data_IF_526841896525
#
_entry.id   IF_526841896525
#
_cell.length_a   1.000
_cell.length_b   1.000
_cell.length_c   1.000
_cell.angle_alpha   90.00
_cell.angle_beta   90.00
_cell.angle_gamma   90.00
#
_symmetry.space_group_name_H-M   'P 1'
#
loop_
_entity.id
_entity.type
_entity.pdbx_description
1 polymer ?
#
# COMPACT_ATOMS: atom_id res chain seq x y z
N UNK A 1 19.85 3.23 26.43
CA UNK A 1 20.73 3.94 25.49
C UNK A 1 21.24 4.07 24.27
N UNK A 2 21.68 2.91 23.59
CA UNK A 2 21.84 2.43 22.72
C UNK A 2 21.02 2.17 21.14
N UNK A 3 19.86 1.41 21.87
CA UNK A 3 18.46 1.25 21.09
C UNK A 3 17.66 2.81 20.88
N UNK A 4 18.13 3.77 21.74
CA UNK A 4 16.90 4.59 21.90
C UNK A 4 17.24 5.68 20.92
N UNK A 5 19.05 5.50 20.38
CA UNK A 5 19.52 7.26 19.52
C UNK A 5 19.13 6.47 18.36
N UNK A 6 19.78 5.23 18.54
CA UNK A 6 19.55 4.45 17.10
C UNK A 6 18.15 4.42 16.28
N UNK A 7 17.00 4.55 16.78
CA UNK A 7 15.70 4.35 16.88
C UNK A 7 15.52 5.70 16.03
N UNK A 8 15.68 6.90 16.93
CA UNK A 8 15.07 8.41 16.62
C UNK A 8 15.39 8.65 15.16
N UNK A 9 17.13 8.14 14.75
CA UNK A 9 17.52 8.27 13.39
C UNK A 9 16.43 7.39 12.54
N UNK A 10 16.56 5.92 12.91
CA UNK A 10 15.69 5.31 12.20
C UNK A 10 14.53 5.77 11.80
N UNK A 11 13.61 6.16 12.93
CA UNK A 11 12.45 6.57 12.79
C UNK A 11 11.90 7.43 12.38
N UNK A 12 12.84 8.51 11.93
CA UNK A 12 13.04 9.73 10.95
C UNK A 12 13.35 9.41 9.69
N UNK A 13 14.10 8.35 9.36
CA UNK A 13 14.27 8.11 7.97
C UNK A 13 13.10 6.96 7.35
N UNK A 14 12.29 6.48 7.94
CA UNK A 14 11.09 5.94 7.24
C UNK A 14 9.91 6.54 6.72
N UNK A 15 10.00 6.44 5.60
CA UNK A 15 9.03 7.08 4.75
C UNK A 15 7.57 6.22 4.95
N UNK A 16 7.72 4.88 5.60
CA UNK A 16 6.69 3.95 5.75
C UNK A 16 6.06 4.21 6.78
N UNK A 17 4.87 5.12 6.88
CA UNK A 17 3.77 5.40 7.11
C UNK A 17 3.23 4.04 8.80
N UNK A 18 2.80 3.04 8.17
CA UNK A 18 2.38 2.16 8.76
C UNK A 18 3.36 1.40 9.33
N UNK A 19 4.92 1.59 8.97
CA UNK A 19 5.82 0.49 9.96
C UNK A 19 5.85 0.75 11.82
N UNK A 20 5.40 2.39 11.84
CA UNK A 20 5.82 2.69 13.10
C UNK A 20 4.61 2.41 14.19
N UNK A 21 4.01 1.71 13.96
CA UNK A 21 3.19 1.17 14.96
C UNK A 21 3.55 -0.04 15.04
N UNK A 22 2.96 -1.21 13.53
CA UNK A 22 4.07 -2.70 13.94
C UNK A 22 4.92 -2.45 14.50
N UNK A 23 6.49 -1.58 14.13
CA UNK A 23 7.48 -2.30 14.65
C UNK A 23 7.39 -1.16 16.05
N UNK A 24 6.68 -0.51 16.67
CA UNK A 24 6.46 -0.40 18.30
C UNK A 24 6.09 -2.02 18.60
N UNK A 25 4.74 -2.74 18.28
CA UNK A 25 4.60 -3.63 19.11
C UNK A 25 5.68 -4.89 18.96
N UNK A 26 6.37 -4.86 17.35
CA UNK A 26 7.60 -5.87 17.93
C UNK A 26 8.41 -5.38 18.86
N UNK A 27 8.87 -4.22 19.43
CA UNK A 27 9.43 -3.83 20.65
C UNK A 27 9.03 -4.05 21.52
N UNK A 28 7.56 -4.33 21.59
CA UNK A 28 6.78 -4.70 23.02
C UNK A 28 6.83 -5.66 23.43
N UNK A 29 6.62 -6.71 22.01
CA UNK A 29 6.85 -7.89 22.79
C UNK A 29 8.70 -8.73 22.35
N UNK A 30 9.09 -8.30 21.72
CA UNK A 30 10.68 -9.15 22.35
C UNK A 30 11.75 -7.75 22.64
N UNK A 31 11.46 -6.52 22.40
CA UNK A 31 12.24 -5.57 23.13
C UNK A 31 12.51 -5.72 24.53
N UNK A 32 13.44 -5.89 24.95
CA UNK A 32 14.26 -5.49 26.45
C UNK A 32 13.70 -3.57 26.47
N UNK A 33 12.85 -3.31 26.86
CA UNK A 33 12.70 -1.67 27.14
C UNK A 33 12.10 -1.57 28.32
N UNK A 34 13.02 -1.14 29.00
CA UNK A 34 12.98 -0.52 30.66
C UNK A 34 11.24 0.18 30.44
N UNK A 35 10.79 1.38 29.80
CA UNK A 35 10.01 2.48 30.39
C UNK A 35 8.89 2.16 28.51
N UNK A 36 8.78 1.29 28.63
CA UNK A 36 7.07 1.56 27.15
C UNK A 36 5.86 2.86 27.41
N UNK A 37 6.01 3.28 28.37
CA UNK A 37 5.25 4.35 28.35
C UNK A 37 5.85 5.57 27.62
N UNK A 38 7.06 5.91 28.72
CA UNK A 38 7.84 7.06 27.82
C UNK A 38 7.99 7.29 26.69
N UNK A 39 8.82 6.01 26.37
CA UNK A 39 8.73 5.82 24.76
C UNK A 39 7.78 6.25 23.90
N UNK A 40 6.06 5.66 24.29
CA UNK A 40 4.54 5.87 23.33
C UNK A 40 4.65 7.62 23.55
N UNK A 41 4.96 7.86 24.51
CA UNK A 41 4.68 9.32 24.99
C UNK A 41 5.53 10.56 24.04
N UNK A 42 6.92 10.11 23.99
CA UNK A 42 7.93 10.93 22.96
C UNK A 42 7.89 10.36 21.72
N UNK A 43 7.04 9.60 21.02
CA UNK A 43 6.94 8.85 19.74
C UNK A 43 5.87 9.30 19.73
N UNK A 44 4.57 9.41 19.96
CA UNK A 44 3.02 9.40 19.91
C UNK A 44 2.78 10.48 18.59
N UNK A 45 3.52 11.17 18.18
CA UNK A 45 3.00 12.13 16.76
C UNK A 45 3.46 11.38 16.20
N UNK A 46 4.64 10.46 15.64
CA UNK A 46 5.26 9.71 14.95
C UNK A 46 4.38 8.45 14.58
N UNK A 47 3.88 8.06 15.73
CA UNK A 47 2.91 6.48 16.08
C UNK A 47 2.23 6.59 15.66
N UNK A 48 1.09 7.54 15.75
CA UNK A 48 0.18 8.42 15.33
C UNK A 48 -0.23 8.95 13.88
N UNK A 49 0.87 9.14 13.57
CA UNK A 49 0.97 10.48 12.23
C UNK A 49 -0.37 9.98 11.63
N UNK A 50 -0.46 8.77 10.61
CA UNK A 50 -1.10 8.12 10.20
C UNK A 50 -2.62 8.26 10.50
N UNK A 51 -2.56 8.25 11.27
CA UNK A 51 -4.22 8.26 12.03
C UNK A 51 -5.05 9.51 12.09
N UNK A 52 -4.13 10.59 12.71
CA UNK A 52 -4.02 12.26 12.91
C UNK A 52 -4.55 12.24 10.81
N UNK A 53 -3.71 12.39 10.37
CA UNK A 53 -4.22 12.44 8.93
C UNK A 53 -5.21 11.75 8.70
N UNK A 54 -5.36 10.31 9.27
CA UNK A 54 -7.10 9.82 8.32
C UNK A 54 -8.38 10.16 9.10
N UNK A 55 -7.69 10.76 10.46
CA UNK A 55 -9.00 11.28 11.09
C UNK A 55 -8.94 12.49 11.71
N UNK A 56 -7.98 13.02 12.51
CA UNK A 56 -7.83 14.14 13.20
C UNK A 56 -6.51 14.21 14.17
N UNK A 57 -6.04 15.41 14.88
CA UNK A 57 -5.15 15.25 15.80
C UNK A 57 -5.24 14.90 17.29
N UNK A 58 -6.96 15.58 17.40
CA UNK A 58 -7.60 14.23 18.40
C UNK A 58 -7.69 12.86 18.19
N UNK A 59 -8.01 12.50 17.82
CA UNK A 59 -8.82 11.24 17.18
C UNK A 59 -7.66 9.81 16.79
N UNK A 60 -6.23 10.46 16.00
CA UNK A 60 -5.23 10.04 15.74
C UNK A 60 -4.86 9.04 16.68
N UNK A 61 -4.76 9.29 17.75
CA UNK A 61 -3.50 8.75 18.81
C UNK A 61 -4.25 7.80 19.09
N UNK A 62 -5.64 7.73 19.51
CA UNK A 62 -6.73 6.61 20.37
C UNK A 62 -7.10 5.70 19.15
N UNK A 63 -6.85 5.61 17.71
CA UNK A 63 -7.20 4.61 16.91
C UNK A 63 -5.25 4.13 16.76
N UNK A 64 -4.52 4.82 16.37
CA UNK A 64 -3.55 4.09 17.07
C UNK A 64 -3.07 3.40 18.14
N UNK A 65 -3.97 3.50 19.42
CA UNK A 65 -3.34 2.84 20.00
C UNK A 65 -4.35 1.33 20.19
N UNK A 66 -5.36 1.62 19.37
CA UNK A 66 -6.44 0.54 19.08
C UNK A 66 -5.89 -0.30 17.96
N UNK A 67 -5.20 -0.19 16.91
CA UNK A 67 -4.24 -0.73 16.37
C UNK A 67 -3.23 -1.34 16.60
N UNK A 68 -1.95 -1.00 17.87
CA UNK A 68 -1.06 -1.35 18.50
C UNK A 68 -2.07 -2.57 19.21
N UNK A 69 -2.99 -2.49 20.23
CA UNK A 69 -3.63 -3.63 20.83
C UNK A 69 -3.74 -4.65 20.31
N UNK A 70 -4.65 -4.69 19.00
CA UNK A 70 -4.75 -5.66 18.00
C UNK A 70 -3.28 -6.47 17.84
N UNK A 71 -2.33 -5.68 17.43
CA UNK A 71 -1.51 -6.29 17.11
C UNK A 71 -0.50 -6.84 18.08
N UNK A 72 -0.66 -6.44 19.38
CA UNK A 72 0.10 -6.69 20.89
C UNK A 72 -0.37 -8.43 21.13
N UNK A 73 -2.01 -8.41 20.88
CA UNK A 73 -2.18 -9.79 20.93
C UNK A 73 -1.92 -10.86 20.12
N UNK A 74 -1.43 -10.49 19.22
CA UNK A 74 -0.60 -11.97 18.33
C UNK A 74 0.45 -12.30 18.74
N UNK A 75 1.42 -11.46 20.05
CA UNK A 75 2.12 -11.92 20.79
C UNK A 75 1.95 -12.09 22.06
N UNK A 76 0.41 -12.17 22.24
CA UNK A 76 0.18 -12.53 23.76
C UNK A 76 -0.03 -11.73 24.72
N UNK A 77 -0.03 -9.95 24.23
CA UNK A 77 0.68 -8.92 25.29
C UNK A 77 -1.08 -7.87 25.07
N UNK A 78 -1.65 -6.93 25.59
CA UNK A 78 -2.48 -5.96 25.47
C UNK A 78 -1.97 -4.75 25.95
N UNK A 79 -2.29 -3.95 25.64
CA UNK A 79 -1.97 -2.55 26.02
C UNK A 79 -1.82 -2.25 28.07
N UNK A 80 -2.67 -2.97 28.45
CA UNK A 80 -2.26 -2.98 29.87
C UNK A 80 -1.57 -3.50 30.51
N UNK A 81 -1.22 -4.94 29.61
CA UNK A 81 0.02 -5.77 29.72
C UNK A 81 1.34 -4.72 29.79
N UNK A 82 1.23 -3.70 28.71
CA UNK A 82 2.52 -2.88 28.53
C UNK A 82 2.07 -1.40 29.16
N UNK A 83 2.03 -1.20 30.07
CA UNK A 83 1.36 -0.02 31.38
C UNK A 83 0.69 1.23 30.18
N UNK A 84 0.31 1.04 29.05
CA UNK A 84 -0.49 2.18 27.57
C UNK A 84 -2.03 1.70 28.27
N UNK A 85 -2.69 3.53 27.80
CA UNK A 85 -3.59 3.73 27.51
C UNK A 85 -4.77 2.86 27.25
N UNK A 86 -5.52 2.16 27.78
CA UNK A 86 -6.84 1.34 27.60
C UNK A 86 -7.68 1.99 26.56
N UNK A 87 -7.80 1.98 25.50
CA UNK A 87 -9.15 2.32 24.54
C UNK A 87 -9.76 1.39 24.11
N UNK A 88 -11.08 2.25 24.48
CA UNK A 88 -12.52 1.18 24.04
C UNK A 88 -13.05 1.86 22.92
N UNK A 89 -12.53 1.70 21.90
CA UNK A 89 -12.57 2.33 20.87
C UNK A 89 -13.21 0.77 20.00
N UNK A 90 -14.14 0.63 19.70
CA UNK A 90 -14.65 -0.52 18.53
C UNK A 90 -14.03 0.23 17.44
N UNK A 91 -13.19 -0.21 17.34
CA UNK A 91 -12.45 0.43 15.82
C UNK A 91 -13.39 0.02 15.04
N UNK A 92 -14.44 0.90 15.06
CA UNK A 92 -15.62 1.52 14.03
C UNK A 92 -14.79 1.78 12.48
N UNK A 93 -13.94 0.88 12.01
CA UNK A 93 -12.91 0.76 10.91
C UNK A 93 -13.14 1.03 9.90
N UNK A 94 -14.70 1.57 9.14
CA UNK A 94 -15.26 1.57 8.23
C UNK A 94 -16.03 2.99 8.45
N UNK A 95 -16.26 3.34 9.50
CA UNK A 95 -17.27 4.83 9.55
C UNK A 95 -15.94 5.96 9.76
N UNK A 96 -15.63 6.50 8.52
CA UNK A 96 -14.95 7.19 7.79
C UNK A 96 -16.30 8.05 7.32
N UNK A 97 -17.07 8.92 8.42
CA UNK A 97 -18.26 9.59 7.49
C UNK A 97 -18.01 10.34 6.92
N UNK A 98 -17.44 10.25 5.52
CA UNK A 98 -16.83 11.37 4.45
C UNK A 98 -18.77 11.72 4.02
N UNK A 99 -18.21 13.68 4.25
CA UNK A 99 -19.32 14.45 3.69
C UNK A 99 -19.22 14.11 2.21
N UNK A 100 -20.41 13.89 1.55
CA UNK A 100 -20.85 13.58 0.25
C UNK A 100 -20.63 14.97 -0.47
N UNK A 101 -20.72 16.08 0.07
CA UNK A 101 -21.39 17.62 -0.62
C UNK A 101 -19.22 17.57 -1.07
N UNK A 102 -18.60 17.57 -0.24
CA UNK A 102 -16.84 17.61 -0.15
C UNK A 102 -16.62 16.58 -1.18
N UNK A 103 -16.67 15.16 -0.64
CA UNK A 103 -16.62 13.75 -1.94
C UNK A 103 -16.99 14.69 -3.16
N UNK A 104 -18.29 15.06 -3.49
CA UNK A 104 -18.57 15.22 -4.70
C UNK A 104 -17.84 16.64 -5.32
N UNK A 105 -17.37 17.46 -4.67
CA UNK A 105 -16.73 18.52 -5.02
C UNK A 105 -15.49 18.26 -5.24
N UNK A 106 -14.71 16.69 -4.71
CA UNK A 106 -13.40 16.39 -4.90
C UNK A 106 -13.16 15.47 -6.19
N UNK A 107 -14.60 14.98 -6.62
CA UNK A 107 -14.82 14.32 -7.44
C UNK A 107 -14.86 14.98 -9.10
N UNK A 108 -15.86 16.14 -9.23
CA UNK A 108 -15.92 17.36 -10.05
C UNK A 108 -14.34 17.90 -10.34
N UNK A 109 -13.61 18.22 -9.71
CA UNK A 109 -12.38 19.25 -9.22
C UNK A 109 -11.66 18.01 -10.91
N UNK A 110 -11.64 16.66 -9.68
CA UNK A 110 -10.51 15.53 -10.52
C UNK A 110 -11.09 15.33 -11.85
N UNK A 111 -12.71 15.15 -11.64
CA UNK A 111 -12.97 14.63 -13.85
C UNK A 111 -12.78 15.92 -14.28
N UNK A 112 -12.55 17.29 -14.19
CA UNK A 112 -11.99 18.27 -14.75
C UNK A 112 -10.70 17.80 -15.44
N UNK A 113 -9.69 17.33 -14.58
CA UNK A 113 -8.44 17.15 -14.69
C UNK A 113 -8.12 15.61 -15.47
N UNK A 114 -8.56 15.14 -15.60
CA UNK A 114 -8.44 13.28 -16.23
C UNK A 114 -7.90 14.12 -17.86
N UNK A 115 -7.09 13.06 -18.31
CA UNK A 115 -6.60 12.99 -20.03
C UNK A 115 -8.14 11.60 -20.12
N UNK A 116 -7.77 11.40 -21.30
CA UNK A 116 -9.07 10.69 -21.88
C UNK A 116 -9.06 9.29 -21.67
N UNK A 117 -7.76 8.31 -21.24
CA UNK A 117 -7.66 7.36 -21.07
C UNK A 117 -7.90 7.41 -19.78
N UNK A 118 -7.83 8.10 -18.61
CA UNK A 118 -8.07 8.07 -17.29
C UNK A 118 -9.80 8.11 -17.25
N UNK A 119 -10.50 9.25 -18.03
CA UNK A 119 -11.87 9.52 -17.82
C UNK A 119 -12.20 8.33 -18.70
N UNK A 120 -11.97 7.79 -19.97
CA UNK A 120 -12.65 6.63 -20.21
C UNK A 120 -12.86 5.51 -19.04
N UNK A 121 -11.79 5.30 -18.25
CA UNK A 121 -11.54 4.47 -17.09
C UNK A 121 -12.80 4.96 -16.12
N UNK A 122 -12.85 5.69 -15.45
CA UNK A 122 -13.56 6.33 -14.51
C UNK A 122 -15.10 6.58 -15.30
N UNK A 123 -15.46 6.97 -15.84
CA UNK A 123 -16.59 6.67 -16.67
C UNK A 123 -16.94 5.32 -16.96
N UNK A 124 -16.09 4.34 -17.20
CA UNK A 124 -16.56 2.75 -18.05
C UNK A 124 -17.11 2.32 -16.46
N UNK A 125 -16.13 2.43 -15.28
CA UNK A 125 -16.56 1.86 -14.08
C UNK A 125 -18.18 2.44 -13.13
N UNK A 126 -18.21 3.54 -13.04
CA UNK A 126 -19.09 4.65 -12.74
C UNK A 126 -20.67 3.94 -13.73
N UNK A 127 -20.51 3.74 -15.15
CA UNK A 127 -21.45 3.11 -15.55
C UNK A 127 -21.90 1.94 -15.57
N UNK A 128 -20.87 0.78 -14.85
CA UNK A 128 -21.50 -0.46 -14.18
C UNK A 128 -22.00 -0.53 -13.17
N UNK A 129 -21.41 0.62 -12.22
CA UNK A 129 -22.12 0.95 -10.98
C UNK A 129 -23.88 1.66 -10.82
N UNK A 130 -24.17 2.55 -12.04
CA UNK A 130 -24.89 3.27 -11.96
C UNK A 130 -26.02 2.91 -13.02
N UNK A 131 -25.65 2.18 -14.21
CA UNK A 131 -26.41 1.96 -15.48
C UNK A 131 -26.64 -0.03 -15.59
N UNK A 132 -27.35 -0.19 -14.43
CA UNK A 132 -27.70 -1.49 -14.62
C UNK A 132 -28.39 -2.07 -15.84
N UNK A 133 -27.29 -3.01 -16.58
CA UNK A 133 -26.89 -3.70 -18.00
C UNK A 133 -26.48 -5.31 -17.79
N UNK A 134 -27.07 -6.29 -17.83
CA UNK A 134 -27.07 -7.35 -17.61
C UNK A 134 -25.83 -8.04 -18.04
N UNK A 135 -25.06 -7.47 -19.48
CA UNK A 135 -23.85 -7.50 -20.14
C UNK A 135 -23.11 -6.61 -19.40
N UNK A 136 -22.95 -5.61 -18.95
CA UNK A 136 -22.06 -4.92 -18.02
C UNK A 136 -20.72 -5.85 -17.65
N UNK A 137 -19.48 -5.55 -17.83
CA UNK A 137 -18.36 -6.15 -16.75
C UNK A 137 -18.59 -5.86 -15.76
N UNK A 138 -18.12 -6.36 -14.50
CA UNK A 138 -18.12 -6.43 -12.87
C UNK A 138 -16.88 -5.99 -12.25
N UNK A 139 -15.78 -6.94 -12.94
CA UNK A 139 -14.38 -6.99 -12.80
C UNK A 139 -13.51 -6.35 -13.90
N UNK A 140 -12.72 -5.39 -13.13
CA UNK A 140 -12.21 -4.48 -14.09
C UNK A 140 -10.59 -4.73 -13.80
N UNK A 141 -9.72 -4.28 -14.40
CA UNK A 141 -8.35 -4.38 -14.20
C UNK A 141 -7.78 -2.85 -14.45
N UNK A 142 -7.00 -2.10 -14.38
CA UNK A 142 -6.46 -1.28 -14.89
C UNK A 142 -4.78 -1.05 -14.56
N UNK A 143 -4.36 -1.58 -15.77
CA UNK A 143 -3.22 -1.66 -16.40
C UNK A 143 -2.56 -0.43 -16.62
N UNK A 144 -1.58 -0.16 -15.91
CA UNK A 144 -0.57 1.26 -16.02
C UNK A 144 0.72 1.07 -15.68
N UNK A 145 1.60 1.80 -16.36
CA UNK A 145 3.41 1.94 -16.07
C UNK A 145 3.53 3.29 -14.92
N UNK A 146 4.58 3.13 -14.37
CA UNK A 146 4.42 4.42 -12.97
C UNK A 146 4.45 5.22 -13.72
N UNK A 147 3.83 6.54 -13.06
CA UNK A 147 4.02 7.90 -13.57
C UNK A 147 2.20 7.66 -14.39
N UNK A 148 0.85 7.24 -14.81
CA UNK A 148 0.06 7.49 -15.76
C UNK A 148 -1.31 7.90 -14.43
N UNK A 149 -0.59 7.75 -13.52
CA UNK A 149 -1.98 8.60 -12.68
C UNK A 149 -2.99 7.34 -12.55
N UNK A 150 -2.73 5.68 -12.21
CA UNK A 150 -3.40 5.15 -11.53
C UNK A 150 -4.28 5.60 -10.35
N UNK A 151 -3.28 6.14 -9.33
CA UNK A 151 -3.83 6.14 -7.83
C UNK A 151 -4.91 7.72 -8.02
N UNK A 152 -4.42 8.30 -9.25
CA UNK A 152 -5.43 9.68 -9.55
C UNK A 152 -6.96 9.19 -9.72
N UNK A 153 -7.14 7.96 -10.73
CA UNK A 153 -7.75 7.44 -10.92
C UNK A 153 -9.02 6.57 -10.00
N UNK A 154 -8.15 6.03 -9.06
CA UNK A 154 -8.88 5.33 -8.11
C UNK A 154 -9.21 6.73 -7.45
N UNK A 155 -8.87 7.35 -6.62
CA UNK A 155 -9.23 8.39 -5.68
C UNK A 155 -10.04 8.84 -6.29
N UNK A 156 -10.45 9.37 -8.02
CA UNK A 156 -11.37 10.24 -8.69
C UNK A 156 -12.70 9.23 -8.27
N UNK A 157 -12.69 7.96 -8.52
CA UNK A 157 -13.60 7.15 -8.46
C UNK A 157 -14.17 7.00 -7.16
N UNK A 158 -13.82 6.84 -6.25
CA UNK A 158 -13.53 6.55 -4.54
C UNK A 158 -14.74 8.11 -4.48
N UNK A 159 -14.19 9.34 -4.67
CA UNK A 159 -14.57 10.04 -4.64
C UNK A 159 -16.10 10.67 -5.17
N UNK A 160 -16.17 10.15 -6.66
CA UNK A 160 -17.09 10.06 -6.93
C UNK A 160 -18.90 9.14 -6.43
N UNK A 161 -17.93 7.87 -6.26
CA UNK A 161 -19.09 6.95 -5.51
C UNK A 161 -19.51 7.77 -3.74
N UNK A 162 -18.87 7.92 -3.34
CA UNK A 162 -19.01 8.83 -1.90
C UNK A 162 -19.77 10.03 -1.86
N UNK A 163 -19.41 10.80 -3.03
CA UNK A 163 -20.42 12.17 -3.29
C UNK A 163 -21.91 12.02 -3.43
N UNK A 164 -22.00 10.23 -4.09
CA UNK A 164 -23.49 10.01 -4.25
C UNK A 164 -24.25 9.70 -3.13
N UNK A 165 -23.76 9.36 -1.47
CA UNK A 165 -23.48 9.15 -0.43
C UNK A 165 -23.26 7.52 -0.75
N UNK A 166 -22.79 6.73 -1.87
CA UNK A 166 -22.80 5.28 -1.48
C UNK A 166 -21.58 4.74 -1.12
N UNK A 167 -21.06 3.92 -0.56
CA UNK A 167 -20.10 3.37 0.24
C UNK A 167 -19.16 2.61 -0.95
N UNK A 168 -17.69 3.62 -0.89
CA UNK A 168 -16.46 2.96 -2.10
C UNK A 168 -15.30 2.57 -0.96
N UNK A 169 -15.14 0.98 -1.24
CA UNK A 169 -14.02 0.67 -0.13
C UNK A 169 -12.78 0.70 -0.91
N UNK A 170 -11.83 1.64 -0.63
CA UNK A 170 -10.49 1.54 -1.33
C UNK A 170 -9.11 0.24 -0.48
N UNK A 171 -8.73 -0.32 -1.21
CA UNK A 171 -7.86 -1.72 -0.34
C UNK A 171 -6.54 -1.32 -0.99
N UNK A 172 -5.37 -1.72 -0.80
CA UNK A 172 -3.95 -2.04 -1.35
C UNK A 172 -3.65 -3.37 -0.77
N UNK A 173 -2.70 -3.86 -1.69
CA UNK A 173 -2.01 -4.89 -1.29
C UNK A 173 -0.68 -5.09 -0.24
N UNK A 174 -0.58 -3.55 -0.05
CA UNK A 174 0.70 -3.29 0.76
C UNK A 174 0.13 -2.32 1.42
N UNK A 175 0.83 -2.09 2.77
CA UNK A 175 0.27 -0.88 3.99
C UNK A 175 0.81 0.89 3.41
N UNK A 176 1.75 0.73 2.57
CA UNK A 176 2.00 2.12 1.98
C UNK A 176 1.37 3.07 0.70
N UNK A 177 0.88 1.42 -0.06
CA UNK A 177 -0.36 1.70 -1.21
C UNK A 177 -1.46 2.14 -0.79
N UNK A 178 -2.24 1.41 0.60
CA UNK A 178 -3.43 2.06 1.84
C UNK A 178 -3.23 3.36 1.82
N UNK A 179 -2.70 4.07 2.16
CA UNK A 179 -1.88 5.54 2.71
C UNK A 179 -2.28 6.01 1.47
N UNK A 180 -2.02 6.07 0.48
CA UNK A 180 -2.23 7.27 -0.81
C UNK A 180 -3.41 7.30 -1.30
N UNK A 181 -4.36 6.06 -0.77
CA UNK A 181 -6.32 6.15 -1.04
C UNK A 181 -6.85 6.81 0.09
N UNK A 182 -7.54 7.50 -0.45
CA UNK A 182 -8.34 8.25 0.64
C UNK A 182 -9.46 7.20 1.38
N UNK A 183 -8.49 6.77 2.87
CA UNK A 183 -9.41 5.82 4.07
C UNK A 183 -9.13 3.90 3.64
N UNK A 184 -8.05 4.05 2.41
CA UNK A 184 -7.38 2.76 1.95
C UNK A 184 -7.08 1.70 3.62
N UNK A 185 -7.14 0.82 3.01
CA UNK A 185 -6.55 -0.19 4.17
C UNK A 185 -6.02 -1.56 3.45
N UNK A 186 -5.06 -1.87 4.04
CA UNK A 186 -4.86 -3.63 3.29
C UNK A 186 -5.45 -4.36 3.02
N UNK A 187 -5.80 -4.97 2.01
CA UNK A 187 -6.82 -6.17 2.13
C UNK A 187 -6.93 -7.10 3.07
N UNK A 188 -5.64 -7.60 3.32
CA UNK A 188 -5.62 -8.42 4.69
C UNK A 188 -6.04 -7.92 5.65
N UNK A 189 -6.33 -6.47 6.12
CA UNK A 189 -7.17 -5.91 7.15
C UNK A 189 -8.94 -6.03 6.46
N UNK A 190 -9.10 -5.87 5.64
CA UNK A 190 -10.42 -5.83 5.56
C UNK A 190 -11.47 -6.92 4.92
N UNK A 191 -11.01 -7.51 4.73
CA UNK A 191 -11.08 -9.44 4.03
C UNK A 191 -10.94 -10.50 5.37
N UNK A 192 -9.97 -9.61 6.06
CA UNK A 192 -9.66 -10.45 6.77
C UNK A 192 -8.90 -12.17 6.36
N UNK A 193 -8.13 -11.56 5.77
CA UNK A 193 -7.04 -12.73 4.80
C UNK A 193 -6.22 -13.45 5.53
N UNK A 194 -6.21 -14.35 5.55
CA UNK A 194 -5.30 -15.69 6.88
C UNK A 194 -3.80 -14.94 6.36
N UNK A 195 -2.77 -15.19 6.49
CA UNK A 195 -1.52 -15.09 6.37
C UNK A 195 -0.57 -15.84 5.14
N UNK A 196 -1.14 -17.77 6.24
CA UNK A 196 -1.09 -18.37 5.40
C UNK A 196 -2.24 -18.95 4.46
N UNK A 197 -1.94 -18.89 3.04
CA UNK A 197 -2.58 -19.09 2.06
C UNK A 197 -2.41 -19.80 1.48
N UNK A 198 -3.25 -21.05 0.96
CA UNK A 198 -3.29 -22.17 0.12
C UNK A 198 -4.79 -22.03 -1.37
N UNK A 199 -4.93 -23.10 -1.44
CA UNK A 199 -6.21 -22.87 -2.71
C UNK A 199 -7.16 -23.05 -2.15
N UNK A 200 -7.74 -23.52 -1.07
CA UNK A 200 -8.85 -23.57 -0.28
C UNK A 200 -9.25 -22.56 1.02
N UNK A 201 -8.44 -21.66 0.93
CA UNK A 201 -8.46 -20.94 2.11
C UNK A 201 -9.64 -19.98 1.90
N UNK A 202 -9.97 -19.30 3.13
CA UNK A 202 -11.42 -18.45 3.37
C UNK A 202 -10.72 -17.90 3.88
N UNK A 203 -11.85 -16.45 3.91
CA UNK A 203 -11.71 -15.41 4.95
C UNK A 203 -12.35 -15.29 5.85
N UNK A 204 -11.42 -14.84 7.02
CA UNK A 204 -11.95 -14.85 8.93
C UNK A 204 -13.23 -13.99 9.26
N UNK A 205 -14.24 -13.76 8.15
CA UNK A 205 -14.83 -12.63 8.32
C UNK A 205 -16.09 -13.32 8.47
N UNK A 206 -17.29 -12.63 9.66
CA UNK A 206 -18.27 -13.49 10.04
C UNK A 206 -19.44 -12.65 9.48
N UNK A 207 -20.53 -13.51 9.02
CA UNK A 207 -21.15 -13.00 7.98
C UNK A 207 -22.55 -11.48 8.82
N UNK A 208 -22.60 -11.83 10.18
CA UNK A 208 -22.96 -10.88 10.78
C UNK A 208 -22.37 -9.68 11.21
N UNK A 209 -21.32 -9.55 10.80
CA UNK A 209 -20.45 -8.07 11.86
C UNK A 209 -20.83 -7.01 10.58
N UNK A 210 -20.49 -6.02 11.51
CA UNK A 210 -20.60 -4.45 10.61
C UNK A 210 -19.59 -4.28 9.26
N UNK A 211 -18.48 -5.56 9.65
CA UNK A 211 -17.78 -5.06 8.61
C UNK A 211 -18.36 -5.73 7.57
N UNK A 212 -18.64 -6.81 7.72
CA UNK A 212 -19.33 -8.06 6.34
C UNK A 212 -20.59 -6.88 5.76
N UNK A 213 -21.30 -6.30 6.41
CA UNK A 213 -22.28 -5.44 6.02
C UNK A 213 -21.87 -4.33 5.16
N UNK A 214 -20.98 -3.38 5.77
CA UNK A 214 -20.29 -2.57 4.55
C UNK A 214 -19.25 -3.71 3.22
N UNK A 215 -18.99 -4.56 3.39
CA UNK A 215 -18.37 -5.36 2.26
C UNK A 215 -19.88 -5.32 1.54
N UNK A 216 -21.11 -6.04 2.01
CA UNK A 216 -22.66 -5.84 1.37
C UNK A 216 -22.96 -4.53 0.87
N UNK A 217 -22.50 -3.44 1.90
CA UNK A 217 -23.22 -2.29 1.46
C UNK A 217 -22.21 -1.79 0.13
N UNK A 218 -21.16 -1.69 0.08
CA UNK A 218 -20.42 -1.62 -0.93
C UNK A 218 -20.69 -1.36 -2.34
N UNK A 219 -20.48 -0.32 -2.72
CA UNK A 219 -20.97 -0.50 -4.29
C UNK A 219 -19.61 -0.70 -5.25
N UNK A 220 -18.79 -0.32 -5.25
CA UNK A 220 -17.16 -0.42 -5.94
C UNK A 220 -16.29 -1.15 -4.46
N UNK A 221 -15.48 -1.75 -4.82
CA UNK A 221 -14.16 -2.05 -4.09
C UNK A 221 -12.83 -2.04 -5.46
N UNK A 222 -11.88 -1.02 -4.92
CA UNK A 222 -10.83 -0.92 -5.33
C UNK A 222 -9.83 -1.59 -4.56
N UNK A 223 -9.13 -2.15 -5.59
CA UNK A 223 -8.07 -2.75 -5.59
C UNK A 223 -6.58 -2.12 -5.60
N UNK A 224 -5.80 -1.90 -5.09
CA UNK A 224 -4.20 -1.03 -5.36
C UNK A 224 -2.76 -2.41 -5.52
N UNK A 225 -1.77 -1.98 -6.16
CA UNK A 225 -1.04 -3.40 -6.31
C UNK A 225 -1.58 -4.15 -6.11
N UNK A 226 -2.76 -4.92 -7.36
CA UNK A 226 -3.03 -6.23 -7.15
C UNK A 226 -1.92 -6.96 -7.98
N UNK A 227 -0.97 -6.65 -8.64
CA UNK A 227 -0.22 -7.93 -9.08
C UNK A 227 0.97 -8.10 -7.99
N UNK A 228 1.35 -7.64 -7.49
CA UNK A 228 1.94 -7.89 -5.69
C UNK A 228 1.05 -9.06 -5.25
N UNK A 229 -0.53 -9.36 -4.83
CA UNK A 229 -1.07 -10.44 -4.24
C UNK A 229 -1.35 -11.49 -4.93
N UNK A 230 -0.74 -12.74 -4.03
CA UNK A 230 -0.65 -14.30 -4.49
C UNK A 230 -2.35 -14.20 -4.80
N UNK A 231 -2.54 -15.35 -5.92
CA UNK A 231 -3.79 -15.67 -6.68
C UNK A 231 -4.50 -16.05 -5.35
N UNK A 232 -4.00 -17.01 -4.55
CA UNK A 232 -5.38 -17.81 -3.38
C UNK A 232 -5.89 -16.54 -2.47
N UNK A 233 -5.19 -15.43 -2.37
CA UNK A 233 -5.71 -13.94 -1.79
C UNK A 233 -7.44 -14.08 -2.48
N UNK A 234 -6.82 -13.33 -3.80
CA UNK A 234 -8.27 -13.24 -4.44
C UNK A 234 -9.77 -14.41 -4.43
N UNK A 235 -9.02 -15.71 -4.45
CA UNK A 235 -9.94 -16.83 -4.33
C UNK A 235 -10.92 -16.81 -3.13
N UNK A 236 -9.58 -16.45 -1.85
CA UNK A 236 -10.77 -16.72 -0.59
C UNK A 236 -11.37 -14.80 -0.63
N UNK A 237 -11.36 -14.24 -0.88
CA UNK A 237 -12.08 -13.25 -0.98
C UNK A 237 -13.22 -13.05 -1.95
N UNK A 238 -13.18 -13.85 -3.50
CA UNK A 238 -14.25 -14.17 -3.99
C UNK A 238 -14.93 -15.31 -3.41
N UNK A 239 -14.32 -16.47 -2.66
CA UNK A 239 -15.52 -17.10 -1.98
C UNK A 239 -16.28 -16.67 -0.72
N UNK A 240 -15.94 -15.22 0.08
CA UNK A 240 -16.11 -14.57 1.23
C UNK A 240 -17.65 -13.92 -0.17
N UNK A 241 -16.84 -12.94 -0.25
CA UNK A 241 -17.88 -12.34 -1.46
C UNK A 241 -19.09 -12.98 -2.15
N UNK A 242 -19.35 -14.03 -2.64
CA UNK A 242 -20.43 -15.05 -3.06
C UNK A 242 -21.07 -15.19 -1.31
N UNK A 243 -20.52 -15.85 -0.66
CA UNK A 243 -20.97 -16.39 0.51
C UNK A 243 -21.79 -15.54 1.05
N UNK A 244 -21.38 -14.29 1.10
CA UNK A 244 -22.28 -12.95 2.00
C UNK A 244 -23.28 -12.49 0.62
N UNK A 245 -23.42 -12.46 -0.78
CA UNK A 245 -24.04 -12.01 -1.34
C UNK A 245 -25.02 -12.85 -2.02
N UNK A 246 -24.61 -14.51 -1.58
CA UNK A 246 -25.41 -15.44 -1.67
C UNK A 246 -25.81 -15.47 -3.70
N UNK A 247 -24.27 -14.79 -4.47
CA UNK A 247 -24.58 -14.47 -5.35
C UNK A 247 -22.93 -15.69 -5.99
N UNK A 248 -23.58 -16.30 -6.94
CA UNK A 248 -22.10 -17.36 -7.91
C UNK A 248 -21.25 -16.82 -8.98
N UNK A 249 -21.96 -15.46 -9.17
CA UNK A 249 -20.68 -14.51 -10.00
C UNK A 249 -19.49 -14.14 -9.38
N UNK A 250 -18.60 -13.92 -10.40
CA UNK A 250 -17.23 -13.52 -9.30
C UNK A 250 -17.15 -12.27 -8.71
N UNK A 251 -16.52 -12.23 -7.55
CA UNK A 251 -16.67 -11.48 -6.12
C UNK A 251 -18.09 -11.45 -5.86
N UNK A 252 -19.16 -11.92 -5.90
CA UNK A 252 -20.38 -12.44 -5.36
C UNK A 252 -21.34 -11.02 -6.49
N UNK A 253 -21.13 -11.01 -7.39
CA UNK A 253 -21.42 -9.89 -8.53
C UNK A 253 -21.04 -8.30 -8.14
N UNK A 254 -20.39 -8.11 -6.92
CA UNK A 254 -19.77 -6.94 -6.82
C UNK A 254 -19.19 -6.28 -7.60
N UNK A 255 -18.68 -5.11 -7.97
CA UNK A 255 -18.19 -4.49 -8.93
C UNK A 255 -16.31 -4.39 -8.30
N UNK A 256 -15.75 -4.99 -8.39
CA UNK A 256 -14.26 -4.85 -8.30
C UNK A 256 -12.96 -4.39 -9.06
N UNK A 257 -12.55 -3.00 -9.21
CA UNK A 257 -11.39 -2.84 -9.73
C UNK A 257 -9.93 -3.01 -9.29
N UNK A 258 -9.28 -3.86 -9.76
CA UNK A 258 -7.85 -3.92 -9.27
C UNK A 258 -7.25 -3.51 -10.60
N UNK A 259 -5.86 -3.00 -9.68
CA UNK A 259 -5.09 -1.86 -10.52
C UNK A 259 -3.93 -2.38 -9.99
N UNK A 260 -2.86 -1.97 -10.82
CA UNK A 260 -1.38 -2.23 -11.01
C UNK A 260 -0.72 -1.92 -11.92
N UNK A 261 0.48 -2.55 -11.90
CA UNK A 261 1.57 -2.73 -13.09
C UNK A 261 2.03 -4.31 -13.07
N UNK A 262 1.71 -5.29 -13.75
CA UNK A 262 3.04 -6.08 -14.05
C UNK A 262 4.45 -6.22 -14.55
N UNK A 263 4.62 -5.04 -14.89
CA UNK A 263 5.91 -4.46 -14.74
C UNK A 263 6.89 -4.72 -13.43
N UNK A 264 6.17 -4.22 -12.83
CA UNK A 264 7.09 -4.48 -11.02
C UNK A 264 6.73 -5.84 -10.37
N UNK A 265 6.94 -5.63 -8.87
CA UNK A 265 7.20 -6.96 -8.56
C UNK A 265 6.14 -7.87 -8.57
N UNK A 266 6.05 -8.91 -8.51
CA UNK A 266 5.31 -10.05 -8.54
C UNK A 266 5.24 -10.97 -7.35
N UNK A 267 4.17 -11.65 -6.94
CA UNK A 267 4.19 -11.90 -5.71
C UNK A 267 5.47 -12.68 -4.79
N UNK A 268 6.04 -12.45 -3.94
CA UNK A 268 7.18 -12.95 -2.95
C UNK A 268 6.22 -14.70 -2.55
N UNK A 269 7.35 -15.32 -3.22
CA UNK A 269 7.13 -16.87 -2.56
C UNK A 269 8.16 -16.67 -1.54
N UNK A 270 8.54 -17.47 -0.78
CA UNK A 270 9.51 -17.76 -0.05
C UNK A 270 10.08 -19.21 -0.89
N UNK A 271 11.73 -19.44 -1.19
CA UNK A 271 11.74 -20.72 -2.07
C UNK A 271 11.34 -20.94 -2.93
N UNK A 272 10.76 -20.03 -3.63
CA UNK A 272 10.12 -20.76 -4.99
C UNK A 272 10.89 -20.28 -6.09
N UNK A 273 10.20 -20.78 -7.02
CA UNK A 273 10.57 -20.73 -8.65
C UNK A 273 10.49 -19.69 -9.39
N UNK A 274 10.81 -19.24 -10.00
CA UNK A 274 10.85 -17.80 -11.42
C UNK A 274 9.12 -18.52 -11.52
N UNK A 275 8.93 -20.11 -12.21
CA UNK A 275 7.81 -20.80 -12.30
C UNK A 275 6.50 -20.41 -11.47
N UNK A 276 7.17 -20.96 -10.09
CA UNK A 276 6.35 -20.51 -9.22
C UNK A 276 5.67 -19.51 -9.44
N UNK A 277 6.00 -18.28 -8.94
CA UNK A 277 5.82 -16.95 -8.42
C UNK A 277 4.84 -16.62 -9.62
N UNK A 278 5.39 -16.91 -11.43
CA UNK A 278 4.04 -16.75 -12.51
C UNK A 278 3.18 -17.63 -12.23
N UNK A 279 3.25 -18.36 -11.86
CA UNK A 279 1.88 -19.20 -11.49
C UNK A 279 0.81 -18.84 -10.88
N UNK A 280 1.29 -18.15 -9.73
CA UNK A 280 1.16 -17.18 -8.56
C UNK A 280 0.03 -16.35 -8.62
N UNK A 281 0.59 -15.37 -9.95
CA UNK A 281 -0.19 -14.22 -10.55
C UNK A 281 -2.02 -14.50 -10.83
N UNK A 282 -2.03 -13.53 -10.43
CA UNK A 282 -3.66 -14.05 -11.24
C UNK A 282 -3.53 -14.10 -12.44
N UNK A 283 -2.87 -13.64 -13.31
CA UNK A 283 -2.91 -13.80 -14.93
C UNK A 283 -3.22 -15.11 -15.31
N UNK A 284 -2.26 -15.96 -14.56
CA UNK A 284 -2.15 -17.80 -14.59
C UNK A 284 -3.57 -18.06 -14.61
N UNK A 285 -4.61 -17.66 -13.98
CA UNK A 285 -5.68 -18.45 -13.19
C UNK A 285 -6.79 -17.71 -13.80
N UNK A 286 -7.85 -18.68 -14.49
CA UNK A 286 -9.30 -18.39 -14.89
C UNK A 286 -10.15 -17.57 -14.65
N UNK A 287 -10.16 -16.81 -13.20
CA UNK A 287 -10.86 -15.48 -12.84
C UNK A 287 -10.08 -14.50 -13.91
N UNK A 288 -8.91 -14.54 -14.15
CA UNK A 288 -8.47 -13.37 -15.00
C UNK A 288 -9.31 -13.54 -16.23
N UNK A 289 -10.17 -14.57 -16.28
CA UNK A 289 -10.74 -14.22 -17.96
C UNK A 289 -12.17 -13.49 -17.93
N UNK A 290 -12.67 -12.96 -16.72
CA UNK A 290 -13.40 -12.42 -16.29
C UNK A 290 -13.65 -10.65 -16.04
N UNK A 291 -12.34 -10.31 -15.86
CA UNK A 291 -11.59 -9.49 -15.82
C UNK A 291 -11.37 -8.24 -17.25
N UNK A 292 -12.03 -7.07 -17.47
CA UNK A 292 -12.37 -6.39 -17.85
C UNK A 292 -11.23 -5.72 -18.32
N UNK A 293 -9.57 -5.52 -18.60
CA UNK A 293 -9.00 -4.61 -18.97
C UNK A 293 -8.03 -3.02 -19.76
N UNK A 294 -8.52 -2.55 -18.72
CA UNK A 294 -8.35 -0.83 -19.33
C UNK A 294 -6.86 -0.34 -19.11
N UNK A 295 -6.24 0.04 -20.11
CA UNK A 295 -4.73 0.56 -20.05
C UNK A 295 -4.66 2.26 -20.27
N UNK A 296 -3.82 2.09 -18.86
CA UNK A 296 -3.34 3.80 -19.00
C UNK A 296 -1.63 3.95 -19.79
N UNK A 297 -1.16 4.79 -20.74
CA UNK A 297 -0.35 4.86 -21.21
C UNK A 297 0.65 6.06 -21.35
N UNK A 298 0.06 7.17 -21.14
CA UNK A 298 0.69 8.65 -20.67
C UNK A 298 1.25 8.81 -19.55
N UNK A 299 2.38 8.91 -19.91
CA UNK A 299 3.21 8.86 -18.58
C UNK A 299 2.71 10.81 -18.23
N UNK A 300 2.63 11.53 -16.94
CA UNK A 300 2.11 12.19 -16.31
C UNK A 300 3.25 12.91 -15.38
N UNK A 301 4.05 11.96 -14.97
CA UNK A 301 4.51 12.87 -13.95
C UNK A 301 6.08 12.69 -14.29
N UNK A 302 6.82 11.95 -15.54
CA UNK A 302 7.93 11.96 -16.20
C UNK A 302 8.27 13.93 -16.72
N UNK A 303 9.14 14.34 -16.71
CA UNK A 303 9.43 15.57 -17.10
C UNK A 303 10.00 15.41 -18.41
N UNK A 304 9.97 16.11 -19.39
CA UNK A 304 10.59 16.00 -21.25
C UNK A 304 11.70 15.67 -20.74
N UNK A 305 12.65 16.07 -20.41
CA UNK A 305 13.84 15.57 -20.28
C UNK A 305 14.13 14.40 -20.17
N UNK A 306 12.91 13.52 -19.02
CA UNK A 306 13.28 11.98 -18.76
C UNK A 306 12.57 11.00 -19.47
N UNK A 307 11.79 11.46 -20.74
CA UNK A 307 11.05 10.80 -21.73
C UNK A 307 11.91 9.55 -22.10
N UNK A 308 13.32 9.61 -22.59
CA UNK A 308 13.93 8.63 -23.18
C UNK A 308 14.11 7.66 -21.72
N UNK A 309 14.35 7.68 -20.78
CA UNK A 309 14.80 7.27 -19.71
C UNK A 309 13.47 6.42 -19.37
N UNK A 310 12.24 6.98 -18.79
CA UNK A 310 10.66 6.53 -18.82
C UNK A 310 10.66 5.79 -20.05
N UNK A 311 10.66 5.56 -21.55
CA UNK A 311 10.34 4.46 -22.79
C UNK A 311 11.57 3.63 -22.35
N UNK A 312 13.11 3.93 -22.22
CA UNK A 312 13.77 2.79 -21.87
C UNK A 312 13.22 1.71 -20.48
N UNK A 313 12.66 2.37 -19.65
CA UNK A 313 11.97 1.60 -18.47
C UNK A 313 11.12 0.56 -18.79
N UNK A 314 10.23 1.24 -19.56
CA UNK A 314 9.24 0.46 -20.19
C UNK A 314 9.43 -0.33 -21.10
N UNK A 315 10.40 -0.10 -22.33
CA UNK A 315 10.92 -1.56 -23.08
C UNK A 315 11.76 -2.60 -22.23
N UNK A 316 12.11 -2.11 -21.03
CA UNK A 316 12.65 -3.36 -20.33
C UNK A 316 11.95 -3.94 -19.22
N UNK A 317 10.71 -3.22 -19.04
CA UNK A 317 9.61 -3.94 -18.47
C UNK A 317 8.31 -4.54 -19.32
N UNK A 318 8.30 -4.85 -20.73
CA UNK A 318 7.64 -4.99 -21.50
C UNK A 318 8.68 -6.67 -22.34
N UNK A 319 10.16 -6.79 -21.41
CA UNK A 319 10.74 -7.66 -21.81
C UNK A 319 11.16 -7.71 -23.31
N UNK A 320 11.27 -6.29 -24.04
CA UNK A 320 11.97 -5.86 -25.03
C UNK A 320 13.28 -6.42 -25.12
N UNK A 321 13.86 -5.93 -24.14
CA UNK A 321 15.67 -5.62 -23.75
C UNK A 321 15.76 -7.36 -23.63
N UNK A 322 15.35 -8.42 -23.65
CA UNK A 322 16.02 -9.86 -23.85
C UNK A 322 16.38 -9.47 -22.47
N UNK A 323 17.34 -10.90 -22.35
CA UNK A 323 17.65 -11.16 -20.83
C UNK A 323 18.71 -10.61 -19.86
N UNK A 324 19.50 -9.81 -20.44
CA UNK A 324 20.61 -8.78 -20.47
C UNK A 324 20.47 -7.45 -20.93
N UNK A 325 20.02 -6.57 -20.01
CA UNK A 325 19.76 -5.48 -20.24
C UNK A 325 21.42 -4.55 -20.21
N UNK A 326 20.95 -3.90 -21.04
CA UNK A 326 21.95 -2.89 -21.83
C UNK A 326 21.49 -1.35 -20.80
N UNK A 327 22.31 -1.38 -19.81
CA UNK A 327 22.24 0.01 -19.36
C UNK A 327 22.43 1.23 -19.89
N UNK A 328 21.93 2.60 -20.20
CA UNK A 328 22.06 3.12 -20.75
C UNK A 328 23.22 4.21 -20.67
N UNK A 329 24.35 5.07 -21.57
CA UNK A 329 25.12 6.01 -20.57
C UNK A 329 24.88 6.34 -19.46
N UNK A 330 24.12 6.97 -19.44
CA UNK A 330 23.52 8.15 -18.57
C UNK A 330 23.27 7.25 -17.01
N UNK A 331 22.97 6.42 -17.21
CA UNK A 331 23.07 5.24 -15.68
C UNK A 331 24.07 4.65 -15.20
N UNK A 332 25.51 5.41 -15.73
CA UNK A 332 26.59 4.80 -15.39
C UNK A 332 27.51 6.50 -14.96
N UNK A 333 27.43 6.63 -13.86
CA UNK A 333 27.78 7.58 -13.18
C UNK A 333 29.49 8.01 -13.10
N UNK A 334 29.94 9.08 -13.41
CA UNK A 334 31.61 9.38 -13.33
C UNK A 334 32.05 8.83 -12.10
N UNK A 335 32.13 8.82 -10.99
CA UNK A 335 32.41 8.48 -9.58
C UNK A 335 31.40 7.13 -9.55
N UNK A 336 32.10 5.88 -9.11
CA UNK A 336 31.71 4.56 -9.24
C UNK A 336 31.34 3.84 -7.85
N UNK A 337 32.05 4.60 -7.02
CA UNK A 337 31.46 4.20 -5.77
C UNK A 337 30.10 5.32 -5.45
N UNK A 338 29.05 4.70 -5.01
CA UNK A 338 27.61 4.78 -4.94
C UNK A 338 28.10 6.00 -3.25
N UNK A 339 28.97 5.69 -2.56
CA UNK A 339 28.90 6.07 -1.17
C UNK A 339 29.32 7.17 -1.49
N UNK A 340 30.70 7.53 -2.25
CA UNK A 340 31.51 8.75 -2.59
C UNK A 340 30.83 9.72 -3.34
N UNK A 341 29.77 9.00 -4.26
CA UNK A 341 28.85 10.05 -4.94
C UNK A 341 27.36 10.48 -4.73
N UNK A 342 26.89 9.99 -3.55
CA UNK A 342 25.89 10.54 -3.01
C UNK A 342 26.28 11.50 -2.19
N UNK A 343 27.28 10.98 -1.14
CA UNK A 343 27.53 11.59 -0.10
C UNK A 343 28.68 12.64 0.27
N UNK A 344 29.52 12.60 -0.99
CA UNK A 344 31.11 13.46 -0.24
C UNK A 344 30.93 14.82 0.21
N UNK A 345 29.72 15.45 -0.45
CA UNK A 345 29.91 16.72 0.40
C UNK A 345 29.14 17.29 1.48
N UNK A 346 28.72 15.64 2.52
CA UNK A 346 28.50 15.53 3.55
C UNK A 346 29.21 15.29 4.63
N UNK A 347 29.33 16.26 5.53
CA UNK A 347 30.07 15.78 6.63
C UNK A 347 28.71 15.31 7.98
N UNK A 348 28.99 13.52 8.19
CA UNK A 348 29.03 13.16 8.73
C UNK A 348 28.69 13.19 10.15
N UNK A 349 29.84 14.06 10.44
CA UNK A 349 29.47 14.27 11.73
C UNK A 349 28.18 15.32 12.39
N UNK A 350 28.40 16.30 11.60
CA UNK A 350 27.26 17.15 11.75
C UNK A 350 25.89 17.64 10.73
N UNK A 351 25.81 16.31 10.35
CA UNK A 351 24.89 16.01 9.09
C UNK A 351 23.25 16.09 9.92
N UNK A 352 22.56 16.53 9.34
CA UNK A 352 21.08 17.10 9.87
C UNK A 352 20.02 15.75 8.81
N UNK A 353 19.00 15.58 9.32
CA UNK A 353 18.17 15.02 9.09
C UNK A 353 17.90 15.64 7.35
N UNK A 354 17.59 16.25 7.07
CA UNK A 354 17.02 17.55 6.27
C UNK A 354 18.33 17.41 5.27
N UNK A 355 19.29 17.38 5.42
CA UNK A 355 20.77 17.09 4.43
C UNK A 355 20.56 15.50 3.87
N UNK A 356 19.86 14.46 4.56
CA UNK A 356 20.17 13.44 4.46
C UNK A 356 18.31 12.69 2.96
N UNK A 357 17.58 13.95 3.12
CA UNK A 357 16.26 13.89 2.48
C UNK A 357 16.81 14.10 1.25
N UNK A 358 15.86 13.11 0.14
CA UNK A 358 16.14 12.97 -0.86
C UNK A 358 17.26 12.17 -1.65
N UNK A 359 18.33 11.63 -0.66
CA UNK A 359 18.97 10.76 -1.14
C UNK A 359 18.86 9.59 -0.70
N UNK A 360 19.48 8.45 -1.43
CA UNK A 360 18.61 6.90 -1.05
C UNK A 360 19.99 6.28 -1.92
N UNK A 361 20.49 5.13 -1.30
CA UNK A 361 21.00 3.85 -2.00
C UNK A 361 20.36 2.55 -2.23
N UNK A 362 19.84 1.91 -3.53
CA UNK A 362 19.18 0.89 -2.91
C UNK A 362 20.27 -0.26 -3.66
N UNK A 363 19.34 -1.41 -2.53
CA UNK A 363 20.69 -2.66 -2.75
C UNK A 363 19.66 -3.93 -3.12
N UNK A 364 20.26 -4.50 -2.90
CA UNK A 364 19.42 -5.79 -3.86
C UNK A 364 18.95 -6.91 -2.35
N UNK A 365 19.85 -6.96 -1.39
CA UNK A 365 19.65 -7.57 -0.72
C UNK A 365 19.78 -6.60 0.90
N UNK A 366 18.77 -7.21 1.89
CA UNK A 366 18.68 -6.62 3.22
C UNK A 366 20.05 -6.87 4.26
N UNK A 367 21.06 -7.76 3.86
CA UNK A 367 22.16 -7.93 4.60
C UNK A 367 22.91 -6.81 3.71
N UNK A 368 23.29 -6.81 2.78
CA UNK A 368 23.73 -5.09 2.10
C UNK A 368 23.12 -3.82 2.58
N UNK A 369 22.07 -3.55 2.55
CA UNK A 369 21.65 -2.29 3.37
C UNK A 369 21.88 -2.29 5.12
N UNK A 370 21.94 -3.32 4.93
CA UNK A 370 22.58 -3.26 6.95
C UNK A 370 23.93 -2.99 7.19
N UNK A 371 24.71 -3.83 5.88
CA UNK A 371 25.97 -3.81 5.75
C UNK A 371 26.45 -2.13 5.62
N UNK A 372 25.86 -1.01 4.92
CA UNK A 372 25.95 0.15 4.46
C UNK A 372 25.84 0.84 5.42
N UNK A 373 24.05 1.05 6.02
CA UNK A 373 23.95 1.47 7.18
C UNK A 373 25.25 1.25 8.68
N UNK A 374 25.69 0.35 8.67
CA UNK A 374 26.89 -0.28 9.37
C UNK A 374 28.13 0.62 9.30
N UNK A 375 28.36 0.41 8.18
CA UNK A 375 29.64 1.44 7.37
C UNK A 375 29.73 2.78 7.88
N UNK A 376 28.53 3.00 7.07
CA UNK A 376 28.21 4.69 7.31
C UNK A 376 28.00 4.97 8.86
N UNK A 377 28.15 3.79 9.40
CA UNK A 377 28.23 4.62 11.13
C UNK A 377 29.67 3.72 11.79
N UNK A 378 30.71 3.06 11.51
CA UNK A 378 31.90 2.91 11.59
C UNK A 378 32.66 4.20 11.00
N UNK A 379 32.04 4.28 10.05
CA UNK A 379 32.93 5.90 9.84
C UNK A 379 32.75 6.96 10.53
N UNK A 380 31.81 6.73 10.92
CA UNK A 380 31.61 7.65 12.28
C UNK A 380 32.09 7.81 13.84
N UNK A 381 32.57 6.32 14.06
CA UNK A 381 33.12 6.17 14.92
C UNK A 381 34.54 5.82 15.12
N UNK A 382 35.42 5.77 14.11
CA UNK A 382 36.84 5.76 13.63
C UNK A 382 37.40 7.20 13.79
N UNK A 383 36.44 8.01 13.63
CA UNK A 383 36.46 9.58 13.33
C UNK A 383 36.62 10.50 14.91
N UNK A 384 36.34 9.66 16.00
CA UNK A 384 36.76 9.92 17.60
C UNK A 384 37.81 9.68 17.80
#
# INVERSE_FOLDING_TARGET
>A
MVISTGMTLFLKQQECKCLATCEFAIICGFGEVENIPDLWTQHKQSLSEDFVHRYSEETGPFYALAELNELLKSYGLNLRKVNLPSVDLQCDIFRLSYDAIEEQSKANANIEKLNSEQRYAVYKVLHAIYEYQTDMPKCFFLDGPAGTGKTFVYSTLLHAVRGKGDQAIAVASTGIAATLLSGGRTAHSIFKIPLTLNATSTCNLKPNTSEAKILLDAKVIVWDEAPMTHVHAFLAVDRLLKDLTKCDEPFGGKIILLGGDFRQVLPVILRGSRSLTVSSCIKKHRLWSDFFVMKLTENMRAFDSEKEFASWLLHVGEGESGEKIQLPPFCYPEIQDPVQQLFSDIDFKTVTPEELKGRAILTVTNDLSSKLIIVSWSVCQEMK
#
